data_IF_025556638675
#
_entry.id   IF_025556638675
#
_cell.length_a   1.000
_cell.length_b   1.000
_cell.length_c   1.000
_cell.angle_alpha   90.00
_cell.angle_beta   90.00
_cell.angle_gamma   90.00
#
_symmetry.space_group_name_H-M   'P 1'
#
loop_
_entity.id
_entity.type
_entity.pdbx_description
1 polymer ?
#
# COMPACT_ATOMS: atom_id res chain seq x y z
N UNK A 1 -21.19 13.17 9.98
CA UNK A 1 -22.23 11.45 10.49
C UNK A 1 -21.61 10.66 11.45
N UNK A 2 -22.32 10.50 12.19
CA UNK A 2 -21.17 9.74 13.18
C UNK A 2 -21.78 8.13 12.65
N UNK A 3 -21.20 7.22 12.36
CA UNK A 3 -21.35 5.72 12.08
C UNK A 3 -22.64 4.95 12.42
N UNK A 4 -23.27 4.62 11.75
CA UNK A 4 -24.68 3.73 12.83
C UNK A 4 -24.18 2.46 13.84
N UNK A 5 -22.79 1.67 13.59
CA UNK A 5 -22.13 1.05 14.18
C UNK A 5 -21.51 1.49 15.85
N UNK A 6 -21.58 1.15 16.97
CA UNK A 6 -20.71 1.66 17.65
C UNK A 6 -19.33 1.08 17.85
N UNK A 7 -19.13 0.17 16.92
CA UNK A 7 -17.68 -0.67 16.96
C UNK A 7 -16.80 0.16 15.42
N UNK A 8 -17.39 1.39 14.84
CA UNK A 8 -16.84 2.21 14.11
C UNK A 8 -17.13 3.40 14.45
N UNK A 9 -15.37 4.04 14.52
CA UNK A 9 -15.32 5.59 14.82
C UNK A 9 -14.60 6.02 13.34
N UNK A 10 -15.74 7.60 12.87
CA UNK A 10 -14.74 8.09 11.92
C UNK A 10 -13.79 9.44 12.51
N UNK A 11 -12.92 9.85 12.21
CA UNK A 11 -11.95 10.77 12.88
C UNK A 11 -11.51 11.64 11.67
N UNK A 12 -11.27 12.97 11.60
CA UNK A 12 -10.81 13.50 10.61
C UNK A 12 -9.27 14.26 11.32
N UNK A 13 -7.76 13.61 10.40
CA UNK A 13 -7.08 14.29 10.66
C UNK A 13 -6.01 13.70 9.64
N UNK A 14 -4.97 14.59 9.76
CA UNK A 14 -3.94 14.39 8.97
C UNK A 14 -2.95 12.85 9.27
N UNK A 15 -3.08 12.22 7.99
CA UNK A 15 -3.10 10.59 8.44
C UNK A 15 -1.36 10.31 8.98
N UNK A 16 -0.41 11.53 7.99
CA UNK A 16 1.07 11.49 8.77
C UNK A 16 0.99 12.12 10.17
N UNK A 17 -0.05 12.64 10.91
CA UNK A 17 -0.18 12.67 12.48
C UNK A 17 -1.65 12.86 12.82
N UNK A 18 -1.87 11.22 13.12
CA UNK A 18 -3.16 10.94 13.24
C UNK A 18 -3.99 11.73 14.52
N UNK A 19 -3.27 11.99 15.53
CA UNK A 19 -3.22 11.94 16.99
C UNK A 19 -3.79 10.99 17.77
N UNK A 20 -3.62 9.79 17.22
CA UNK A 20 -3.90 8.39 17.71
C UNK A 20 -3.10 8.15 18.86
N UNK A 21 -3.27 7.20 20.61
CA UNK A 21 -2.34 7.55 20.92
C UNK A 21 -0.57 6.27 20.50
N UNK A 22 -0.08 5.98 21.44
CA UNK A 22 0.87 5.39 20.97
C UNK A 22 0.58 4.05 21.20
N UNK A 23 1.04 2.64 20.32
CA UNK A 23 0.55 1.02 20.75
C UNK A 23 -0.65 1.24 20.63
N UNK A 24 -1.46 1.76 20.26
CA UNK A 24 -3.11 1.94 20.39
C UNK A 24 -3.91 1.17 19.27
N UNK A 25 -3.11 0.68 18.15
CA UNK A 25 -3.58 -0.08 17.36
C UNK A 25 -2.84 -1.58 17.13
N UNK A 26 -3.71 -3.01 16.75
CA UNK A 26 -2.88 -4.41 16.50
C UNK A 26 -2.72 -3.97 14.85
N UNK A 27 -3.53 -3.19 13.97
CA UNK A 27 -3.80 -3.39 12.63
C UNK A 27 -3.69 -2.22 11.86
N UNK A 28 -2.73 -1.26 11.15
CA UNK A 28 -3.05 0.23 10.25
C UNK A 28 -3.06 -0.56 8.84
N UNK A 29 -4.79 -0.25 8.47
CA UNK A 29 -4.34 -0.51 7.01
C UNK A 29 -4.55 0.83 6.23
N UNK A 30 -3.95 0.95 5.01
CA UNK A 30 -3.86 1.82 4.02
C UNK A 30 -3.89 1.35 2.41
N UNK A 31 -5.23 1.24 1.59
CA UNK A 31 -5.25 0.61 0.49
C UNK A 31 -5.83 1.80 -0.69
N UNK A 32 -5.31 1.58 -1.49
CA UNK A 32 -5.32 2.53 -2.71
C UNK A 32 -4.93 3.89 -2.31
N UNK A 33 -3.89 4.15 -1.35
CA UNK A 33 -3.85 5.87 -1.27
C UNK A 33 -2.52 6.06 -1.50
N UNK A 34 -1.53 5.36 -1.58
CA UNK A 34 -0.04 6.01 -1.63
C UNK A 34 0.55 6.51 -3.54
N UNK A 35 -0.49 5.69 -4.19
CA UNK A 35 -0.07 6.21 -5.82
C UNK A 35 -0.94 8.03 -5.86
N UNK A 36 -1.47 8.27 -4.76
CA UNK A 36 -2.21 9.73 -4.43
C UNK A 36 -1.39 10.51 -3.74
N UNK A 37 -0.02 10.39 -3.30
CA UNK A 37 0.88 10.66 -2.93
C UNK A 37 2.28 11.22 -3.07
N UNK A 38 3.05 12.53 -2.40
CA UNK A 38 4.49 12.06 -2.96
C UNK A 38 5.19 10.82 -1.62
N UNK A 39 6.22 10.54 -2.32
CA UNK A 39 6.93 9.67 -1.28
C UNK A 39 7.37 10.28 0.00
N UNK A 40 7.46 11.11 -0.04
CA UNK A 40 7.72 12.07 1.48
C UNK A 40 6.45 11.92 2.04
N UNK A 41 5.44 11.59 1.83
CA UNK A 41 4.15 11.59 2.59
C UNK A 41 4.17 10.56 2.99
N UNK A 42 4.04 9.35 1.84
CA UNK A 42 4.51 8.07 2.39
C UNK A 42 5.03 7.31 3.52
N UNK A 43 6.14 8.38 3.50
CA UNK A 43 7.37 7.79 4.58
C UNK A 43 6.55 8.37 5.96
N UNK A 44 6.25 9.78 6.16
CA UNK A 44 5.48 10.05 7.06
C UNK A 44 4.34 9.39 7.75
N UNK A 45 3.38 9.06 6.71
CA UNK A 45 2.49 7.82 7.06
C UNK A 45 2.85 6.49 7.93
N UNK A 46 3.35 5.93 7.54
CA UNK A 46 4.07 5.05 7.69
C UNK A 46 4.91 4.95 9.00
N UNK A 47 5.71 6.19 9.10
CA UNK A 47 6.70 6.32 10.53
C UNK A 47 5.01 6.42 11.71
N UNK A 48 3.78 7.16 11.04
CA UNK A 48 3.31 7.30 11.97
C UNK A 48 2.38 5.60 12.36
N UNK A 49 1.91 5.53 11.18
CA UNK A 49 1.39 3.91 11.51
C UNK A 49 2.43 3.20 12.44
N UNK A 50 3.80 3.18 11.85
CA UNK A 50 4.87 2.42 13.06
C UNK A 50 4.54 3.01 14.49
N UNK A 51 4.67 4.46 14.70
CA UNK A 51 3.88 4.46 16.04
C UNK A 51 2.79 4.09 16.40
N UNK A 52 1.57 4.19 16.04
CA UNK A 52 0.25 4.26 16.74
C UNK A 52 0.33 2.31 16.79
N UNK A 53 1.20 1.33 15.89
CA UNK A 53 1.27 -0.03 16.14
C UNK A 53 2.14 -0.58 17.45
N UNK A 54 0.60 -1.24 17.76
CA UNK A 54 1.54 -2.23 19.40
C UNK A 54 2.47 -2.85 18.58
N UNK A 55 3.79 -3.52 19.57
CA UNK A 55 4.76 -4.23 19.32
C UNK A 55 4.24 -5.71 18.85
N UNK A 56 4.47 -5.99 18.25
CA UNK A 56 3.87 -6.91 16.82
C UNK A 56 3.05 -6.82 15.76
N UNK A 57 2.37 -5.08 16.23
CA UNK A 57 1.39 -5.09 15.34
C UNK A 57 2.30 -5.09 13.84
N UNK A 58 0.68 -4.93 13.23
CA UNK A 58 1.13 -4.49 11.27
C UNK A 58 0.38 -3.81 10.94
N UNK A 59 1.11 -3.47 9.67
CA UNK A 59 0.65 -2.40 8.69
C UNK A 59 0.75 -2.87 7.51
N UNK A 60 -0.90 -3.24 6.79
CA UNK A 60 -1.38 -3.94 5.70
C UNK A 60 -1.76 -2.86 4.86
N UNK A 61 -1.03 -2.83 3.51
CA UNK A 61 -0.85 -2.27 2.11
C UNK A 61 -1.26 -2.79 1.01
N UNK A 62 -2.34 -2.21 0.74
CA UNK A 62 -2.92 -2.74 -0.66
C UNK A 62 -2.63 -1.79 -1.89
N UNK A 63 -2.16 -2.00 -2.77
CA UNK A 63 -1.70 -0.96 -3.71
C UNK A 63 -1.41 -1.20 -5.71
N UNK A 64 -1.32 -0.76 -6.23
CA UNK A 64 -1.30 -0.73 -7.46
C UNK A 64 0.07 -1.27 -7.80
N UNK A 65 0.19 -2.82 -8.55
CA UNK A 65 1.43 -3.50 -9.56
C UNK A 65 2.06 -3.03 -10.11
N UNK A 66 2.84 -2.02 -10.60
CA UNK A 66 2.97 -1.75 -11.80
C UNK A 66 4.50 -2.24 -12.46
N UNK A 67 4.68 -3.89 -12.21
CA UNK A 67 5.11 -4.61 -12.44
C UNK A 67 4.42 -5.90 -13.55
N UNK A 68 3.53 -5.83 -13.46
CA UNK A 68 2.28 -6.56 -13.85
C UNK A 68 2.12 -6.51 -15.66
N UNK A 69 1.69 -7.63 -15.99
CA UNK A 69 1.55 -7.32 -16.91
C UNK A 69 -0.11 -6.64 -17.56
N UNK A 70 -0.28 -6.59 -16.56
CA UNK A 70 -1.91 -6.33 -16.80
C UNK A 70 -1.32 -4.53 -16.92
N UNK A 71 -1.02 -4.06 -16.04
CA UNK A 71 -0.35 -2.74 -16.01
C UNK A 71 0.48 -1.94 -17.51
N UNK A 72 1.47 -3.41 -17.78
CA UNK A 72 2.19 -3.11 -19.00
C UNK A 72 0.83 -2.78 -20.04
N UNK A 73 0.30 -3.77 -20.24
CA UNK A 73 -1.08 -3.90 -21.38
C UNK A 73 -2.11 -2.39 -21.15
N UNK A 74 -2.10 -1.99 -20.24
CA UNK A 74 -2.60 -1.12 -19.81
C UNK A 74 -2.38 0.51 -20.17
N UNK A 75 -0.64 0.32 -20.20
CA UNK A 75 0.05 1.47 -20.35
C UNK A 75 0.19 1.46 -22.44
N UNK A 76 0.52 0.29 -22.85
CA UNK A 76 0.81 0.25 -24.06
C UNK A 76 -0.39 0.81 -24.95
N UNK A 77 -1.94 1.05 -24.14
CA UNK A 77 -2.82 1.69 -24.91
C UNK A 77 -2.98 3.10 -24.41
N UNK A 78 -2.69 4.12 -25.56
CA UNK A 78 -2.43 5.88 -24.92
C UNK A 78 -3.92 6.16 -24.74
N UNK A 79 -4.73 5.62 -25.48
CA UNK A 79 -6.05 6.34 -24.86
C UNK A 79 -6.50 5.86 -22.91
N UNK A 80 -6.38 4.92 -23.21
CA UNK A 80 -6.65 4.22 -21.79
C UNK A 80 -5.70 4.97 -20.69
N UNK A 81 -4.62 4.89 -20.95
CA UNK A 81 -3.53 5.66 -19.97
C UNK A 81 -3.55 7.24 -20.05
N UNK A 82 -3.68 7.89 -20.97
CA UNK A 82 -4.39 9.39 -21.23
C UNK A 82 -5.56 9.85 -19.89
N UNK A 83 -6.26 8.62 -19.44
CA UNK A 83 -7.26 8.71 -19.00
C UNK A 83 -7.13 8.62 -17.61
N UNK A 84 -6.30 7.72 -17.53
CA UNK A 84 -5.59 7.22 -15.73
C UNK A 84 -4.99 7.89 -15.20
N UNK A 85 -3.76 9.30 -16.17
CA UNK A 85 -2.80 9.76 -15.80
C UNK A 85 -3.88 10.92 -15.68
N UNK A 86 -4.59 11.78 -15.84
CA UNK A 86 -5.50 12.56 -15.93
C UNK A 86 -6.68 12.64 -14.77
N UNK A 87 -6.52 10.86 -13.94
CA UNK A 87 -7.26 11.28 -12.77
C UNK A 87 -5.75 11.04 -11.34
N UNK A 88 -4.87 10.70 -11.93
CA UNK A 88 -4.05 10.16 -10.91
C UNK A 88 -2.60 11.20 -10.85
N UNK A 89 -3.04 12.19 -10.16
CA UNK A 89 -1.68 13.72 -9.82
C UNK A 89 -0.17 12.61 -9.98
N UNK A 90 -0.23 11.57 -9.15
CA UNK A 90 1.19 11.20 -8.72
C UNK A 90 1.51 9.77 -9.27
N UNK A 91 0.92 9.57 -10.39
CA UNK A 91 1.11 8.26 -11.03
C UNK A 91 2.33 7.65 -11.67
N UNK A 92 2.93 8.64 -12.21
CA UNK A 92 4.54 8.33 -12.80
C UNK A 92 5.39 8.51 -11.44
N UNK A 93 5.18 9.55 -10.46
CA UNK A 93 6.02 9.17 -9.35
C UNK A 93 5.75 8.12 -8.60
N UNK A 94 4.83 7.58 -8.54
CA UNK A 94 4.68 6.26 -7.88
C UNK A 94 5.28 5.19 -8.98
N UNK A 95 5.42 5.42 -9.93
CA UNK A 95 6.01 4.47 -10.53
C UNK A 95 7.37 4.38 -10.14
N UNK A 96 7.70 5.38 -10.41
CA UNK A 96 8.94 5.23 -10.04
C UNK A 96 9.32 4.84 -8.37
N UNK A 97 8.74 4.70 -7.92
CA UNK A 97 8.59 5.02 -6.40
C UNK A 97 8.74 3.54 -5.75
N UNK A 98 7.46 2.88 -6.53
CA UNK A 98 6.92 1.35 -6.04
C UNK A 98 8.00 0.43 -5.80
N UNK A 99 9.51 0.16 -6.21
CA UNK A 99 10.21 -0.53 -6.47
C UNK A 99 11.05 -0.54 -5.00
N UNK A 100 11.03 1.00 -4.40
CA UNK A 100 11.95 1.34 -3.32
C UNK A 100 10.75 1.59 -2.13
N UNK A 101 9.50 1.56 -1.93
CA UNK A 101 8.52 1.34 -1.11
C UNK A 101 8.61 0.47 -0.06
N UNK A 102 8.85 -0.84 0.14
CA UNK A 102 9.39 -2.17 0.78
C UNK A 102 10.59 -1.63 2.01
N UNK A 103 11.72 -0.93 0.98
CA UNK A 103 12.74 -0.81 1.33
C UNK A 103 12.87 0.42 2.69
N UNK A 104 12.42 1.71 1.36
CA UNK A 104 11.97 2.44 3.03
C UNK A 104 11.24 1.59 3.90
N UNK A 105 10.12 1.90 4.08
CA UNK A 105 9.51 0.79 5.32
C UNK A 105 10.65 -0.25 6.08
N UNK A 106 11.31 -0.91 5.57
CA UNK A 106 12.23 -1.91 6.00
C UNK A 106 13.27 -0.79 6.98
N UNK A 107 13.71 0.51 6.26
CA UNK A 107 14.61 1.27 6.99
C UNK A 107 13.95 2.47 7.57
N UNK A 108 12.73 1.93 7.89
CA UNK A 108 12.02 3.32 8.68
C UNK A 108 11.98 2.34 10.33
N UNK A 109 12.13 1.07 10.17
CA UNK A 109 12.09 0.08 11.38
C UNK A 109 10.99 -0.99 11.53
N UNK A 110 10.50 -1.16 10.84
CA UNK A 110 9.86 -2.27 10.69
C UNK A 110 10.58 -3.71 10.28
N UNK A 111 10.26 -4.53 11.00
CA UNK A 111 11.05 -5.77 10.95
C UNK A 111 10.65 -6.70 10.02
N UNK A 112 9.83 -7.34 9.53
CA UNK A 112 9.62 -7.97 8.08
C UNK A 112 8.80 -7.35 7.14
N UNK A 113 8.79 -6.97 6.24
CA UNK A 113 7.98 -6.70 4.70
C UNK A 113 7.82 -7.72 3.95
N UNK A 114 6.71 -8.31 4.01
CA UNK A 114 6.27 -9.17 3.41
C UNK A 114 5.39 -8.56 1.91
N UNK A 115 5.55 -9.21 1.05
CA UNK A 115 4.52 -8.84 -0.26
C UNK A 115 4.14 -10.10 -1.27
N UNK A 116 3.04 -9.88 -1.58
CA UNK A 116 2.34 -10.91 -2.63
C UNK A 116 1.18 -10.11 -3.79
N UNK A 117 0.98 -10.85 -4.41
CA UNK A 117 0.08 -10.41 -5.76
C UNK A 117 -1.31 -10.69 -4.89
N UNK A 118 -1.96 -9.59 -5.33
CA UNK A 118 -3.34 -9.58 -4.42
C UNK A 118 -4.27 -9.90 -5.66
N UNK A 119 -4.14 -9.16 -6.95
CA UNK A 119 -4.46 -9.47 -8.49
C UNK A 119 -3.63 -9.45 -9.46
N UNK A 120 -3.86 -9.45 -10.62
CA UNK A 120 -3.09 -9.31 -11.40
C UNK A 120 -2.66 -8.00 -11.89
N UNK A 121 -3.37 -7.00 -10.99
CA UNK A 121 -2.60 -5.53 -10.83
C UNK A 121 -2.51 -5.21 -9.26
N UNK A 122 -2.50 -5.36 -8.75
CA UNK A 122 -2.36 -5.17 -7.19
C UNK A 122 -1.27 -6.15 -6.96
N UNK A 123 -0.79 -5.26 -5.23
CA UNK A 123 -0.30 -6.36 -4.39
C UNK A 123 -0.70 -6.05 -3.20
N UNK A 124 -0.54 -6.79 -2.75
CA UNK A 124 -0.70 -6.89 -0.91
C UNK A 124 0.66 -6.77 -0.17
N UNK A 125 1.02 -6.06 0.88
CA UNK A 125 2.20 -5.62 1.49
C UNK A 125 1.99 -5.90 2.99
N UNK A 126 2.55 -6.83 3.81
CA UNK A 126 2.24 -6.80 5.20
C UNK A 126 3.55 -6.13 5.87
N UNK A 127 3.80 -5.10 6.55
CA UNK A 127 5.31 -4.32 6.99
C UNK A 127 4.87 -4.89 8.72
N UNK A 128 5.26 -5.58 9.54
CA UNK A 128 5.54 -6.07 10.84
C UNK A 128 6.31 -5.24 12.09
N UNK A 129 5.72 -4.41 12.74
CA UNK A 129 6.43 -3.82 13.78
C UNK A 129 7.11 -4.86 14.95
N UNK A 130 8.46 -4.11 15.22
CA UNK A 130 9.26 -6.02 16.36
C UNK A 130 8.34 -5.50 17.45
N UNK A 131 9.01 -6.56 18.13
CA UNK A 131 8.65 -6.83 19.70
C UNK A 131 9.06 -5.81 19.95
N UNK A 132 8.59 -5.88 21.78
CA UNK A 132 9.07 -4.89 22.40
C UNK A 132 10.95 -4.97 22.80
N UNK A 133 11.60 -4.37 22.55
CA UNK A 133 12.72 -4.50 23.37
C UNK A 133 14.11 -5.21 22.02
N UNK A 134 13.04 -5.74 20.83
CA UNK A 134 13.95 -6.17 19.47
C UNK A 134 14.10 -5.19 18.82
N UNK A 135 15.31 -5.60 18.00
CA UNK A 135 15.60 -4.63 16.90
C UNK A 135 15.28 -4.96 15.56
N UNK A 136 15.12 -4.10 14.55
CA UNK A 136 14.07 -4.74 13.22
C UNK A 136 15.48 -5.42 12.32
N UNK A 137 14.76 -6.59 12.00
CA UNK A 137 15.74 -6.93 11.42
C UNK A 137 15.79 -6.34 9.52
N UNK A 138 14.31 -5.70 9.35
CA UNK A 138 14.81 -5.48 8.43
C UNK A 138 14.72 -6.07 6.84
N UNK A 139 13.78 -6.96 6.82
CA UNK A 139 13.92 -7.83 5.90
C UNK A 139 12.62 -8.10 4.76
N UNK A 140 13.37 -7.57 3.64
CA UNK A 140 11.84 -7.48 2.98
C UNK A 140 11.65 -8.98 2.18
N UNK A 141 10.28 -9.45 2.17
CA UNK A 141 10.35 -10.88 1.28
C UNK A 141 9.08 -10.80 0.55
N UNK A 142 9.98 -9.92 -0.97
CA UNK A 142 8.64 -10.00 -1.94
C UNK A 142 8.48 -11.01 -3.10
N UNK A 143 7.50 -11.56 -2.29
CA UNK A 143 7.06 -12.49 -3.15
C UNK A 143 6.13 -12.58 -4.60
N UNK A 144 5.53 -11.34 -4.89
CA UNK A 144 5.28 -10.51 -6.12
C UNK A 144 4.87 -11.38 -7.17
N UNK A 145 6.40 -11.82 -8.11
CA UNK A 145 6.36 -12.95 -8.84
C UNK A 145 5.61 -13.93 -8.65
N UNK A 146 6.61 -15.25 -7.19
CA UNK A 146 5.98 -15.79 -7.36
C UNK A 146 4.52 -16.33 -6.89
N UNK A 147 3.73 -15.59 -6.66
CA UNK A 147 2.53 -15.58 -6.45
C UNK A 147 1.57 -14.98 -7.71
N UNK A 148 2.24 -14.39 -8.61
CA UNK A 148 1.61 -13.65 -9.95
C UNK A 148 -0.07 -14.66 -9.96
N UNK A 149 -0.77 -13.91 -10.58
CA UNK A 149 -2.32 -13.80 -10.73
C UNK A 149 -2.23 -13.37 -11.98
N UNK A 150 -3.26 -14.16 -12.80
CA UNK A 150 -3.84 -13.67 -13.76
C UNK A 150 -4.84 -12.02 -14.14
N UNK A 151 -4.43 -11.25 -14.71
CA UNK A 151 -5.06 -9.71 -14.83
C UNK A 151 -6.72 -10.43 -15.55
N UNK A 152 -7.55 -10.31 -14.69
CA UNK A 152 -9.05 -10.36 -15.07
C UNK A 152 -10.05 -9.38 -15.03
N UNK A 153 -9.19 -8.20 -15.11
CA UNK A 153 -10.19 -6.50 -15.26
C UNK A 153 -10.39 -6.29 -16.40
N UNK A 154 -10.22 -6.59 -17.30
CA UNK A 154 -10.49 -6.22 -18.65
C UNK A 154 -10.39 -7.33 -19.76
N UNK A 155 -11.36 -8.11 -20.10
CA UNK A 155 -11.37 -8.26 -21.48
C UNK A 155 -12.07 -7.68 -23.00
N UNK A 156 -11.23 -6.46 -23.43
CA UNK A 156 -11.85 -5.84 -24.38
C UNK A 156 -12.80 -5.93 -25.26
N UNK A 157 -12.46 -7.55 -25.46
CA UNK A 157 -12.91 -8.13 -27.06
C UNK A 157 -14.22 -8.94 -26.18
N UNK A 158 -14.47 -8.90 -25.16
CA UNK A 158 -15.88 -9.73 -24.13
C UNK A 158 -16.43 -8.29 -23.92
N UNK A 159 -18.39 -8.29 -24.52
CA UNK A 159 -19.09 -7.91 -24.09
C UNK A 159 -19.53 -8.38 -22.43
N UNK A 160 -19.49 -8.19 -21.31
CA UNK A 160 -19.84 -8.70 -20.08
C UNK A 160 -21.72 -8.76 -20.23
N UNK A 161 -21.94 -9.58 -20.23
CA UNK A 161 -23.02 -10.48 -20.47
C UNK A 161 -23.97 -10.24 -19.32
#
# INVERSE_FOLDING_TARGET
VAPADGRVRIDRADVAASGLPNASADVVSLMLVVHELPPSATREIAAEALRVLRPGGQMWLCEMDFDTEGFAKLRANPMLFALIRATEPYLDVYADYQPSLPHDLAALGFDEVALTAATGRHFALVATKPLAGAPPRGVVNDRRHETAKEDTHLKTWEAKR
#
